data_IF_420090069027
#
_entry.id   IF_420090069027
#
_cell.length_a   1.000
_cell.length_b   1.000
_cell.length_c   1.000
_cell.angle_alpha   90.00
_cell.angle_beta   90.00
_cell.angle_gamma   90.00
#
_symmetry.space_group_name_H-M   'P 1'
#
loop_
_entity.id
_entity.type
_entity.pdbx_description
1 polymer ?
#
# COMPACT_ATOMS: atom_id res chain seq x y z
N UNK A 1 8.92 -3.09 -18.66
CA UNK A 1 9.08 -4.16 -17.61
C UNK A 1 9.48 -5.61 -17.88
N UNK A 2 9.78 -6.10 -16.99
CA UNK A 2 10.82 -7.26 -16.97
C UNK A 2 10.61 -7.90 -15.59
N UNK A 3 9.67 -9.38 -15.58
CA UNK A 3 9.11 -9.78 -14.65
C UNK A 3 10.09 -11.06 -14.61
N UNK A 4 10.61 -11.77 -13.44
CA UNK A 4 11.49 -12.38 -13.24
C UNK A 4 10.73 -14.00 -13.38
N UNK A 5 11.66 -14.97 -13.36
CA UNK A 5 10.51 -16.46 -14.12
C UNK A 5 10.58 -16.95 -12.38
N UNK A 6 11.47 -16.20 -11.54
CA UNK A 6 12.02 -17.32 -10.24
C UNK A 6 13.15 -18.04 -10.59
N UNK A 7 14.02 -18.51 -9.35
CA UNK A 7 14.84 -19.11 -9.07
C UNK A 7 14.48 -20.65 -9.18
N UNK A 8 12.90 -21.12 -8.88
CA UNK A 8 12.50 -22.56 -8.65
C UNK A 8 13.28 -23.26 -7.57
N UNK A 9 13.67 -22.40 -6.53
CA UNK A 9 14.19 -22.89 -5.23
C UNK A 9 13.41 -22.11 -3.86
N UNK A 10 13.45 -20.99 -3.99
CA UNK A 10 12.43 -19.92 -3.15
C UNK A 10 11.18 -19.55 -3.98
N UNK A 11 11.26 -19.26 -5.37
CA UNK A 11 10.17 -18.59 -5.94
C UNK A 11 10.06 -19.08 -7.36
N UNK A 12 8.70 -19.19 -7.67
CA UNK A 12 8.40 -19.83 -8.54
C UNK A 12 7.84 -18.35 -9.56
N UNK A 13 7.64 -18.43 -11.00
CA UNK A 13 7.45 -17.16 -12.05
C UNK A 13 6.59 -16.18 -11.51
N UNK A 14 6.97 -14.77 -11.32
CA UNK A 14 6.46 -13.80 -10.93
C UNK A 14 4.84 -13.25 -11.47
N UNK A 15 4.66 -13.85 -12.85
CA UNK A 15 3.47 -13.70 -13.63
C UNK A 15 2.89 -14.17 -13.14
N UNK A 16 3.15 -15.12 -12.11
CA UNK A 16 1.52 -15.95 -12.18
C UNK A 16 0.72 -15.41 -11.11
N UNK A 17 1.16 -14.49 -10.64
CA UNK A 17 0.32 -13.47 -9.48
C UNK A 17 -0.27 -12.03 -9.72
N UNK A 18 -1.06 -12.13 -10.41
CA UNK A 18 -1.86 -11.09 -10.97
C UNK A 18 -1.69 -9.69 -9.91
N UNK A 19 -1.78 -10.12 -9.01
CA UNK A 19 -1.17 -8.92 -7.84
C UNK A 19 0.18 -8.16 -7.95
N UNK A 20 1.31 -9.32 -8.13
CA UNK A 20 2.52 -8.58 -8.59
C UNK A 20 2.25 -8.15 -10.14
N UNK A 21 2.01 -8.44 -11.07
CA UNK A 21 1.59 -7.97 -12.03
C UNK A 21 0.83 -6.63 -12.02
N UNK A 22 -0.04 -5.93 -11.09
CA UNK A 22 -0.65 -5.09 -10.85
C UNK A 22 0.17 -4.50 -10.15
N UNK A 23 1.30 -4.77 -9.67
CA UNK A 23 2.10 -4.03 -8.66
C UNK A 23 3.37 -3.52 -9.49
N UNK A 24 3.85 -3.79 -10.38
CA UNK A 24 4.79 -3.41 -11.35
C UNK A 24 3.83 -2.39 -11.94
N UNK A 25 2.73 -2.52 -12.29
CA UNK A 25 1.93 -1.78 -13.34
C UNK A 25 1.85 -0.59 -12.63
N UNK A 26 1.35 -0.47 -11.22
CA UNK A 26 1.27 0.50 -10.40
C UNK A 26 2.53 1.75 -10.77
N UNK A 27 3.79 1.29 -10.19
CA UNK A 27 5.01 1.67 -10.37
C UNK A 27 5.18 2.80 -11.43
N UNK A 28 4.78 1.98 -12.36
CA UNK A 28 4.17 3.41 -13.87
C UNK A 28 3.16 4.65 -13.60
N UNK A 29 2.24 3.95 -13.04
CA UNK A 29 1.19 5.40 -12.34
C UNK A 29 2.10 6.07 -11.48
N UNK A 30 2.67 5.54 -11.01
CA UNK A 30 3.26 6.30 -10.10
C UNK A 30 4.29 7.35 -10.27
N UNK A 31 5.10 6.82 -11.26
CA UNK A 31 5.81 7.98 -12.21
C UNK A 31 5.21 8.74 -12.85
N UNK A 32 4.27 8.56 -13.55
CA UNK A 32 3.64 9.71 -14.78
C UNK A 32 2.93 10.64 -13.66
N UNK A 33 2.62 10.24 -12.26
CA UNK A 33 1.56 10.95 -11.45
C UNK A 33 2.04 11.89 -9.97
N UNK A 34 2.36 11.18 -9.01
CA UNK A 34 3.01 12.01 -7.69
C UNK A 34 4.37 11.71 -7.99
N UNK A 35 5.50 10.83 -8.84
CA UNK A 35 6.73 11.03 -9.36
C UNK A 35 7.28 10.78 -7.80
N UNK A 36 6.87 9.74 -6.52
CA UNK A 36 7.16 9.55 -5.63
C UNK A 36 9.07 8.88 -5.46
N UNK A 37 9.73 9.87 -5.20
CA UNK A 37 11.68 9.39 -4.97
C UNK A 37 11.41 8.46 -4.31
N UNK A 38 12.26 7.23 -4.99
CA UNK A 38 12.27 5.65 -4.58
C UNK A 38 13.56 5.28 -3.72
N UNK A 39 12.73 6.42 -2.40
CA UNK A 39 14.04 6.78 -1.41
C UNK A 39 13.36 6.61 0.52
N UNK A 40 13.58 6.18 1.39
CA UNK A 40 12.68 6.46 2.13
C UNK A 40 11.33 6.12 2.47
N UNK A 41 10.63 6.72 3.24
CA UNK A 41 9.24 7.42 3.52
C UNK A 41 8.21 7.32 1.75
N UNK A 42 8.99 8.35 1.21
CA UNK A 42 8.23 8.29 -0.05
C UNK A 42 8.59 6.90 -1.21
N UNK A 43 9.69 6.99 -1.05
CA UNK A 43 10.05 5.10 -1.92
C UNK A 43 9.07 3.88 -1.19
N UNK A 44 8.74 4.04 0.12
CA UNK A 44 8.03 2.69 0.56
C UNK A 44 7.07 3.68 0.86
N UNK A 45 6.34 4.73 0.24
CA UNK A 45 4.83 4.84 -0.36
C UNK A 45 4.41 4.37 -1.50
N UNK A 46 5.73 4.49 -2.35
CA UNK A 46 5.47 4.08 -4.19
C UNK A 46 5.47 2.75 -3.82
N UNK A 47 6.10 1.65 -3.03
CA UNK A 47 5.59 0.14 -2.75
C UNK A 47 4.69 0.01 -2.40
N UNK A 48 3.70 0.53 -1.22
CA UNK A 48 2.56 0.86 -0.76
C UNK A 48 1.36 0.79 -1.71
N UNK A 49 1.82 1.61 -2.36
CA UNK A 49 0.70 2.27 -3.42
C UNK A 49 0.90 0.86 -4.81
N UNK A 50 1.51 0.57 -4.80
CA UNK A 50 2.20 -0.68 -5.88
C UNK A 50 1.65 -1.96 -5.27
N UNK A 51 1.67 -1.80 -4.27
CA UNK A 51 0.96 -3.22 -3.06
C UNK A 51 -0.61 -3.28 -2.84
N UNK A 52 -1.39 -1.82 -2.53
CA UNK A 52 -2.21 -1.30 -2.86
C UNK A 52 -3.37 -1.83 -4.52
N UNK A 53 -2.70 -1.28 -4.96
CA UNK A 53 -3.62 -1.54 -6.13
C UNK A 53 -3.33 -2.88 -6.89
N UNK A 54 -2.31 -3.98 -6.81
CA UNK A 54 -2.01 -5.29 -7.17
C UNK A 54 -3.18 -5.81 -6.25
N UNK A 55 -3.31 -5.72 -5.03
CA UNK A 55 -4.39 -6.32 -4.44
C UNK A 55 -5.85 -6.12 -4.54
N UNK A 56 -6.11 -4.61 -4.95
CA UNK A 56 -6.67 -4.97 -5.68
C UNK A 56 -7.50 -5.16 -6.60
N UNK A 57 -6.85 -5.30 -7.86
CA UNK A 57 -6.32 -5.92 -8.94
C UNK A 57 -7.45 -7.28 -8.57
N UNK A 58 -6.13 -7.92 -7.76
CA UNK A 58 -6.24 -9.28 -7.34
C UNK A 58 -8.05 -9.71 -6.84
N UNK A 59 -8.27 -8.75 -5.82
CA UNK A 59 -9.48 -8.62 -5.09
C UNK A 59 -10.82 -8.24 -6.19
N UNK A 60 -10.47 -7.42 -7.01
CA UNK A 60 -11.67 -7.77 -8.38
C UNK A 60 -11.69 -8.65 -9.44
N UNK A 61 -10.74 -9.52 -9.04
CA UNK A 61 -10.98 -10.47 -10.28
C UNK A 61 -11.12 -11.36 -9.67
N UNK A 62 -11.21 -11.92 -8.41
CA UNK A 62 -11.62 -12.71 -7.63
C UNK A 62 -13.38 -12.57 -6.86
N UNK A 63 -13.59 -11.20 -7.20
CA UNK A 63 -15.18 -10.43 -7.03
C UNK A 63 -15.33 -10.97 -5.24
N UNK A 64 -13.86 -10.50 -4.79
CA UNK A 64 -13.58 -10.69 -2.85
C UNK A 64 -14.17 -9.33 -2.19
N UNK A 65 -14.99 -9.25 -1.32
CA UNK A 65 -15.21 -7.94 -0.61
C UNK A 65 -13.89 -8.42 0.05
N UNK A 66 -13.45 -6.68 0.75
CA UNK A 66 -12.97 -6.35 1.70
C UNK A 66 -12.76 -7.20 3.22
N UNK A 67 -13.67 -8.23 3.62
CA UNK A 67 -13.85 -8.93 5.01
C UNK A 67 -13.35 -10.30 4.13
N UNK A 68 -13.73 -10.96 2.59
CA UNK A 68 -13.34 -11.95 2.09
C UNK A 68 -11.55 -11.91 1.93
N UNK A 69 -11.20 -11.13 1.25
CA UNK A 69 -9.99 -10.77 0.48
C UNK A 69 -9.13 -11.47 1.61
N UNK A 70 -8.29 -12.25 0.95
CA UNK A 70 -6.95 -12.76 1.65
C UNK A 70 -5.61 -11.59 2.41
N UNK A 71 -5.84 -10.74 1.57
CA UNK A 71 -4.64 -9.02 1.76
C UNK A 71 -3.37 -9.17 2.10
N UNK A 72 -3.18 -10.61 1.19
CA UNK A 72 -1.79 -11.24 0.49
C UNK A 72 -1.20 -10.49 -0.26
N UNK A 73 0.31 -10.23 -0.94
CA UNK A 73 0.80 -10.47 -2.04
C UNK A 73 1.81 -11.10 -2.46
N UNK A 74 1.89 -11.54 -3.43
CA UNK A 74 2.27 -12.54 -4.34
C UNK A 74 2.22 -13.66 -3.50
N UNK A 75 0.67 -14.17 -3.33
CA UNK A 75 0.64 -15.91 -2.22
C UNK A 75 0.63 -16.55 -3.43
N UNK A 76 1.04 -17.40 -3.67
CA UNK A 76 1.65 -18.61 -4.25
C UNK A 76 2.99 -18.16 -4.86
N UNK A 77 3.45 -17.72 -4.55
CA UNK A 77 4.50 -17.20 -5.31
C UNK A 77 5.85 -18.32 -5.06
N UNK A 78 6.05 -18.29 -3.41
CA UNK A 78 7.05 -19.24 -3.00
C UNK A 78 6.70 -21.21 -3.15
N UNK A 79 8.23 -21.07 -3.11
CA UNK A 79 8.22 -22.98 -3.52
C UNK A 79 7.51 -23.50 -2.25
N UNK A 80 6.83 -25.10 -2.83
CA UNK A 80 6.52 -25.59 -1.35
C UNK A 80 7.50 -25.96 -0.35
N UNK A 81 8.79 -26.49 -0.38
CA UNK A 81 9.46 -26.07 0.50
C UNK A 81 9.86 -24.90 0.99
N UNK A 82 9.08 -23.50 1.09
CA UNK A 82 9.50 -22.59 1.93
C UNK A 82 8.21 -22.32 2.52
N UNK A 83 8.97 -21.90 4.13
CA UNK A 83 7.91 -21.83 5.08
C UNK A 83 7.65 -20.68 5.15
N UNK A 84 6.23 -20.39 4.18
CA UNK A 84 5.76 -19.08 4.17
C UNK A 84 3.93 -19.15 3.25
N UNK A 85 3.57 -18.08 3.22
CA UNK A 85 2.06 -17.87 2.53
C UNK A 85 1.95 -17.27 1.64
N UNK A 86 2.99 -16.07 1.24
CA UNK A 86 3.10 -14.97 0.42
C UNK A 86 4.58 -13.85 0.72
N UNK A 87 4.79 -13.30 -0.10
CA UNK A 87 5.43 -12.45 -0.35
C UNK A 87 5.48 -10.89 1.20
N UNK A 88 4.41 -10.85 0.83
CA UNK A 88 3.98 -9.90 1.76
C UNK A 88 2.43 -9.91 2.57
N UNK A 89 2.56 -9.51 3.56
CA UNK A 89 1.04 -9.41 4.26
C UNK A 89 0.32 -7.87 4.61
N UNK A 90 -0.65 -7.35 3.73
CA UNK A 90 -1.38 -6.11 4.28
C UNK A 90 -1.47 -6.28 5.53
N UNK A 91 -2.49 -7.54 5.84
CA UNK A 91 -2.85 -7.29 6.73
C UNK A 91 -2.18 -7.54 8.26
N UNK A 92 -1.14 -8.37 8.36
CA UNK A 92 -0.35 -8.76 9.58
C UNK A 92 1.45 -8.25 9.01
N UNK A 93 1.49 -7.20 8.66
CA UNK A 93 2.48 -7.42 8.23
C UNK A 93 4.12 -7.75 9.06
N UNK A 94 4.94 -8.29 8.26
CA UNK A 94 6.05 -9.12 9.50
C UNK A 94 5.87 -10.89 9.52
N UNK A 95 4.68 -11.11 9.06
CA UNK A 95 4.06 -12.49 9.40
C UNK A 95 4.03 -13.50 7.81
N UNK A 96 4.15 -12.69 6.91
CA UNK A 96 4.33 -13.91 5.31
C UNK A 96 5.14 -14.99 5.31
N UNK A 97 6.08 -14.92 6.24
CA UNK A 97 6.94 -16.35 5.52
C UNK A 97 8.14 -16.11 7.03
N UNK A 98 8.64 -17.21 7.45
CA UNK A 98 9.70 -17.47 8.10
C UNK A 98 10.09 -18.28 7.91
N UNK A 99 11.35 -18.67 7.30
CA UNK A 99 12.00 -19.91 6.54
C UNK A 99 13.77 -19.60 6.58
N UNK A 100 14.52 -20.51 6.84
CA UNK A 100 15.86 -20.39 7.26
C UNK A 100 16.67 -20.07 6.06
N UNK A 101 16.04 -19.92 4.71
CA UNK A 101 16.65 -19.58 3.43
C UNK A 101 16.36 -17.96 3.15
N UNK A 102 15.13 -17.92 3.46
CA UNK A 102 14.43 -16.49 2.91
C UNK A 102 14.75 -15.53 4.34
N UNK A 103 14.90 -16.13 5.65
CA UNK A 103 14.65 -15.11 6.43
C UNK A 103 13.34 -14.92 7.27
N UNK A 104 13.12 -14.13 7.77
CA UNK A 104 11.77 -13.32 8.61
C UNK A 104 11.19 -12.32 7.78
N UNK A 105 9.86 -12.27 7.42
CA UNK A 105 9.44 -11.31 6.93
C UNK A 105 9.67 -9.97 8.01
N UNK A 106 10.44 -8.51 7.15
CA UNK A 106 10.93 -7.51 8.03
C UNK A 106 9.79 -6.54 8.76
N UNK A 107 8.90 -6.69 7.78
CA UNK A 107 7.53 -5.29 7.60
C UNK A 107 7.28 -5.18 8.83
N UNK A 108 7.42 -4.26 9.14
CA UNK A 108 6.62 -3.47 10.77
C UNK A 108 4.79 -2.85 10.24
N UNK A 109 4.13 -3.36 11.33
CA UNK A 109 3.20 -2.96 11.07
C UNK A 109 2.45 -1.78 11.66
N UNK A 110 3.79 -0.67 12.32
CA UNK A 110 3.20 0.30 12.86
C UNK A 110 4.35 1.70 12.76
N UNK A 111 4.26 2.70 12.99
CA UNK A 111 5.57 3.97 12.74
C UNK A 111 6.24 3.38 14.14
N UNK A 112 5.98 3.16 15.22
CA UNK A 112 6.77 3.15 16.47
C UNK A 112 7.84 1.89 16.23
N UNK A 113 7.74 1.07 15.09
CA UNK A 113 8.81 -0.26 14.72
C UNK A 113 9.70 0.27 12.91
N UNK A 114 8.97 1.26 13.11
CA UNK A 114 9.62 1.78 11.68
C UNK A 114 11.58 1.62 11.86
N UNK A 115 11.85 1.10 10.61
CA UNK A 115 13.10 0.45 10.35
C UNK A 115 13.85 1.98 9.79
N UNK A 116 14.78 2.39 10.61
CA UNK A 116 15.66 3.55 9.93
C UNK A 116 16.72 2.76 9.56
N UNK A 117 17.37 2.84 8.20
CA UNK A 117 18.40 1.97 7.44
C UNK A 117 18.58 2.79 5.99
N UNK A 118 20.19 2.38 5.64
CA UNK A 118 20.30 2.77 4.13
C UNK A 118 19.85 1.72 3.75
N UNK A 119 19.81 0.37 4.20
CA UNK A 119 19.97 -0.70 2.84
C UNK A 119 18.63 -0.46 2.60
N UNK A 120 18.22 -1.03 1.07
CA UNK A 120 16.85 -1.36 0.31
C UNK A 120 16.74 0.33 0.13
N UNK A 121 17.15 1.12 -0.31
CA UNK A 121 17.11 2.55 -0.48
C UNK A 121 16.42 3.33 0.67
N UNK A 122 16.71 2.94 1.70
CA UNK A 122 16.41 3.14 3.23
C UNK A 122 15.20 2.76 3.59
N UNK A 123 14.81 1.11 3.33
CA UNK A 123 13.95 0.46 3.62
C UNK A 123 12.72 0.69 2.81
N UNK A 124 12.22 0.47 1.66
CA UNK A 124 11.01 0.78 1.10
C UNK A 124 10.76 -0.43 1.09
N UNK A 125 10.81 -1.19 0.58
CA UNK A 125 10.35 -2.52 0.66
C UNK A 125 9.84 -3.13 2.17
N UNK A 126 10.76 -3.02 3.43
CA UNK A 126 10.32 -3.00 4.31
C UNK A 126 9.26 -1.77 5.32
N UNK A 127 9.32 -0.81 5.00
CA UNK A 127 8.73 -0.13 6.22
C UNK A 127 7.17 0.51 4.93
N UNK A 128 7.35 -0.23 3.65
CA UNK A 128 5.85 -0.42 3.24
C UNK A 128 4.75 -0.87 3.90
N UNK A 129 4.97 -2.20 4.66
CA UNK A 129 4.20 -2.27 5.54
C UNK A 129 3.24 -1.53 6.35
N UNK A 130 3.68 -0.64 6.99
CA UNK A 130 3.20 0.42 8.10
C UNK A 130 2.06 1.25 6.67
N UNK A 131 2.14 1.71 5.57
CA UNK A 131 0.85 2.31 4.98
C UNK A 131 -0.09 1.43 4.35
N UNK A 132 0.43 -0.20 3.70
CA UNK A 132 0.00 -1.29 3.58
C UNK A 132 -1.04 -1.63 4.67
N UNK A 133 -0.60 -1.22 6.31
CA UNK A 133 -1.51 -1.88 7.10
C UNK A 133 -2.42 -0.36 7.29
N UNK A 134 -2.26 0.46 6.82
CA UNK A 134 -3.10 1.50 6.92
C UNK A 134 -3.99 1.88 6.00
N UNK A 135 -3.83 1.20 4.63
CA UNK A 135 -4.90 0.89 4.01
C UNK A 135 -5.92 0.00 4.04
N UNK A 136 -5.48 -1.35 4.95
CA UNK A 136 -6.30 -2.69 5.14
C UNK A 136 -7.05 -2.41 6.29
N UNK A 137 -7.10 -1.35 7.35
CA UNK A 137 -7.57 -1.02 8.18
C UNK A 137 -9.06 -0.16 7.97
N UNK A 138 -8.54 1.20 6.94
CA UNK A 138 -9.24 1.32 6.48
C UNK A 138 -10.06 0.86 5.31
N UNK A 139 -10.13 -0.01 4.53
CA UNK A 139 -10.69 -0.92 3.82
C UNK A 139 -11.70 -1.61 4.46
N UNK A 140 -11.08 -2.61 5.39
CA UNK A 140 -11.93 -3.03 6.28
C UNK A 140 -13.31 -2.43 6.86
N UNK A 141 -12.48 -1.71 7.88
CA UNK A 141 -13.36 -0.57 7.95
C UNK A 141 -14.62 -0.12 7.29
N UNK A 142 -14.80 0.28 6.22
CA UNK A 142 -15.13 0.51 5.46
C UNK A 142 -15.97 -0.65 4.49
N UNK A 143 -15.54 -1.39 4.20
CA UNK A 143 -16.77 -2.48 4.01
C UNK A 143 -16.61 -2.45 2.69
N UNK A 144 -17.38 -3.61 2.20
CA UNK A 144 -18.08 -3.84 0.46
C UNK A 144 -16.67 -4.15 0.05
N UNK A 145 -16.80 -3.78 -1.33
CA UNK A 145 -15.22 -3.75 -2.47
C UNK A 145 -14.55 -3.00 -1.88
N UNK A 146 -13.07 -3.24 -1.75
CA UNK A 146 -12.63 -2.59 -1.56
C UNK A 146 -12.06 -1.51 -2.16
N UNK A 147 -12.09 -1.99 -3.76
CA UNK A 147 -11.84 -0.65 -4.84
C UNK A 147 -12.64 0.20 -5.19
N UNK A 148 -14.00 0.67 -4.56
CA UNK A 148 -15.06 1.20 -5.10
C UNK A 148 -14.68 2.40 -4.31
N UNK A 149 -14.53 2.34 -2.78
CA UNK A 149 -14.13 3.29 -1.87
C UNK A 149 -12.84 3.51 -1.23
N UNK A 150 -12.08 2.68 -0.75
CA UNK A 150 -11.29 2.86 -0.26
C UNK A 150 -10.44 2.98 -1.85
N UNK A 151 -10.05 2.30 -2.42
CA UNK A 151 -9.31 2.32 -3.86
C UNK A 151 -9.50 3.86 -4.45
N UNK A 152 -10.90 4.28 -4.22
CA UNK A 152 -10.63 5.55 -5.27
C UNK A 152 -10.49 6.46 -4.02
N UNK A 153 -10.42 6.47 -3.20
CA UNK A 153 -9.49 7.62 -2.13
C UNK A 153 -8.03 7.26 -2.15
N UNK A 154 -6.92 6.47 -2.45
CA UNK A 154 -5.80 6.28 -2.22
C UNK A 154 -5.57 6.62 -3.88
N UNK A 155 -6.20 6.36 -4.80
CA UNK A 155 -6.15 6.65 -6.99
C UNK A 155 -6.62 8.04 -6.91
N UNK A 156 -7.17 8.83 -6.33
CA UNK A 156 -6.71 10.08 -6.19
C UNK A 156 -5.76 11.09 -5.56
N UNK A 157 -5.70 10.38 -4.02
CA UNK A 157 -4.45 11.07 -3.42
C UNK A 157 -3.22 10.95 -4.30
N UNK A 158 -3.17 9.24 -4.80
CA UNK A 158 -1.82 9.29 -5.48
C UNK A 158 -1.57 10.30 -6.80
N UNK A 159 -2.88 10.37 -7.52
CA UNK A 159 -2.63 10.41 -8.89
C UNK A 159 -2.63 12.45 -8.87
N UNK A 160 -3.19 13.03 -7.46
CA UNK A 160 -3.74 14.37 -7.54
C UNK A 160 -3.28 15.48 -6.23
N UNK A 161 -2.93 14.12 -4.88
CA UNK A 161 -2.44 15.54 -4.59
C UNK A 161 -0.89 14.90 -3.74
N UNK A 162 -0.26 14.01 -3.96
CA UNK A 162 1.23 13.19 -3.30
C UNK A 162 2.29 14.04 -4.23
N UNK A 163 3.15 14.26 -3.73
CA UNK A 163 4.35 14.96 -4.56
C UNK A 163 5.56 13.95 -4.40
N UNK A 164 6.79 14.17 -4.89
CA UNK A 164 7.81 12.96 -5.44
C UNK A 164 8.33 12.92 -4.06
N UNK A 165 8.57 13.80 -2.73
CA UNK A 165 8.76 14.27 -1.31
C UNK A 165 8.04 14.02 -0.50
N UNK A 166 6.59 12.78 -0.82
CA UNK A 166 5.67 13.42 0.29
C UNK A 166 6.08 12.14 1.00
N UNK A 167 6.08 12.37 2.07
CA UNK A 167 6.16 10.96 3.89
C UNK A 167 4.89 10.33 4.32
N UNK A 168 5.01 9.69 5.27
CA UNK A 168 3.67 8.97 5.53
C UNK A 168 2.43 10.06 6.18
N UNK A 169 3.02 10.97 7.17
CA UNK A 169 2.45 11.78 7.79
C UNK A 169 1.17 12.61 6.04
N UNK A 170 2.13 13.09 4.98
CA UNK A 170 1.64 13.77 3.98
C UNK A 170 0.37 12.63 3.53
N UNK A 171 0.54 11.60 3.46
CA UNK A 171 -0.25 10.59 2.75
C UNK A 171 -1.39 10.78 3.48
N UNK A 172 -1.33 10.41 5.01
CA UNK A 172 -2.06 10.26 5.99
C UNK A 172 -2.77 11.59 5.86
N UNK A 173 -2.66 12.61 5.86
CA UNK A 173 -3.75 13.64 5.86
C UNK A 173 -4.29 14.48 4.49
N UNK A 174 -3.61 13.82 3.66
CA UNK A 174 -3.92 13.73 2.22
C UNK A 174 -5.20 12.81 1.89
N UNK A 175 -5.04 11.50 2.47
CA UNK A 175 -5.54 10.64 2.10
C UNK A 175 -6.93 10.99 2.52
N UNK A 176 -7.05 11.54 3.99
CA UNK A 176 -8.22 12.19 5.13
C UNK A 176 -8.66 13.13 4.18
N UNK A 177 -8.30 14.23 3.90
CA UNK A 177 -8.96 15.30 2.49
C UNK A 177 -9.62 15.00 1.66
N UNK A 178 -8.83 14.20 0.89
CA UNK A 178 -9.64 13.52 -0.05
C UNK A 178 -10.86 12.26 0.07
N UNK A 179 -10.68 11.74 1.05
CA UNK A 179 -11.94 11.19 1.56
C UNK A 179 -13.04 12.16 1.72
N UNK A 180 -13.11 13.32 2.69
CA UNK A 180 -14.07 14.37 3.02
C UNK A 180 -14.50 15.39 1.45
N UNK A 181 -13.65 15.48 0.41
CA UNK A 181 -13.44 15.67 -0.58
C UNK A 181 -14.94 15.20 -1.13
N UNK A 182 -14.18 13.85 -1.54
CA UNK A 182 -15.23 12.94 -2.39
C UNK A 182 -16.62 12.24 -1.63
N UNK A 183 -16.55 12.14 -0.08
CA UNK A 183 -17.35 11.78 0.73
C UNK A 183 -18.38 12.54 1.55
N UNK A 184 -17.55 13.37 1.62
CA UNK A 184 -18.34 14.44 2.73
C UNK A 184 -17.37 14.21 3.86
N UNK A 185 -17.51 16.03 4.33
CA UNK A 185 -16.71 16.17 5.84
C UNK A 185 -17.31 15.18 6.83
N UNK A 186 -16.44 14.60 7.59
CA UNK A 186 -16.88 13.89 8.71
C UNK A 186 -17.72 12.55 8.38
N UNK A 187 -17.90 11.70 7.24
CA UNK A 187 -18.08 10.83 6.56
C UNK A 187 -17.81 9.70 7.28
N UNK A 188 -18.55 8.41 7.32
CA UNK A 188 -17.77 7.22 7.68
C UNK A 188 -16.44 6.56 6.43
N UNK A 189 -16.70 7.02 5.51
CA UNK A 189 -15.12 7.14 4.50
C UNK A 189 -13.75 7.26 4.90
N UNK A 190 -13.98 8.81 5.67
CA UNK A 190 -13.15 9.45 6.45
C UNK A 190 -12.41 9.39 7.70
N UNK A 191 -13.65 8.88 8.41
CA UNK A 191 -13.09 8.12 9.56
C UNK A 191 -12.70 7.14 9.84
N UNK A 192 -12.85 6.39 8.65
CA UNK A 192 -12.34 4.98 8.39
C UNK A 192 -11.00 5.72 8.30
N UNK A 193 -10.32 6.22 7.10
CA UNK A 193 -9.18 6.82 6.97
C UNK A 193 -8.35 6.97 8.31
N UNK A 194 -9.02 8.11 8.83
CA UNK A 194 -8.34 8.40 10.25
C UNK A 194 -8.51 7.30 10.99
N UNK A 195 -8.96 6.45 11.58
CA UNK A 195 -8.81 5.11 12.20
C UNK A 195 -7.46 4.35 11.32
N UNK A 196 -7.91 4.60 9.78
CA UNK A 196 -6.49 3.23 9.56
C UNK A 196 -5.07 3.72 9.78
N UNK A 197 -4.82 4.81 9.71
CA UNK A 197 -3.94 5.80 10.22
C UNK A 197 -3.59 5.81 11.48
N UNK A 198 -4.04 6.02 11.88
CA UNK A 198 -3.87 6.07 14.27
C UNK A 198 -3.74 4.64 14.72
N UNK A 199 -3.96 3.26 13.79
CA UNK A 199 -3.91 2.01 14.02
C UNK A 199 -2.28 1.89 13.65
N UNK A 200 -2.08 2.72 12.81
CA UNK A 200 -0.24 2.44 12.63
C UNK A 200 0.36 3.21 13.53
N UNK A 201 0.03 4.28 14.05
CA UNK A 201 0.66 5.34 15.23
C UNK A 201 1.01 6.42 14.33
N UNK A 202 0.15 6.93 13.00
CA UNK A 202 0.30 8.02 12.35
C UNK A 202 -1.18 8.98 12.79
N UNK A 203 -0.66 9.76 13.57
CA UNK A 203 -2.25 10.99 13.50
C UNK A 203 -2.36 11.63 12.68
N UNK A 204 -3.64 11.68 11.92
CA UNK A 204 -4.18 12.50 10.81
C UNK A 204 -4.59 14.57 11.57
N UNK A 205 -3.46 14.53 10.74
CA UNK A 205 -4.00 16.37 10.54
C UNK A 205 -4.69 17.28 9.92
N UNK A 206 -5.91 17.41 10.19
CA UNK A 206 -7.00 18.03 9.43
C UNK A 206 -6.51 19.03 8.62
N UNK A 207 -5.65 20.18 9.93
CA UNK A 207 -5.24 21.57 9.62
C UNK A 207 -4.15 21.49 7.77
N UNK A 208 -3.19 20.53 8.17
CA UNK A 208 -2.10 20.46 7.03
C UNK A 208 -2.63 19.84 6.25
N UNK A 209 -3.41 19.31 6.15
CA UNK A 209 -4.26 18.50 4.86
C UNK A 209 -4.75 19.58 3.41
N UNK A 210 -5.39 20.66 4.35
CA UNK A 210 -5.52 21.76 3.67
C UNK A 210 -4.27 22.78 2.89
N UNK A 211 -3.69 22.77 3.67
CA UNK A 211 -2.43 23.60 3.15
C UNK A 211 -1.92 22.90 1.90
N UNK A 212 -1.32 21.61 2.26
CA UNK A 212 -1.20 20.77 1.12
C UNK A 212 -2.12 20.39 -0.64
N UNK A 213 -3.24 20.34 -0.10
CA UNK A 213 -4.54 20.38 -0.92
C UNK A 213 -4.24 21.33 -2.37
N UNK A 214 -3.54 20.86 -3.43
CA UNK A 214 -3.30 21.89 -4.64
C UNK A 214 -4.57 21.66 -4.99
N UNK A 215 -4.87 22.95 -5.77
CA UNK A 215 -6.23 23.00 -6.53
C UNK A 215 -6.18 21.37 -7.35
N UNK A 216 -7.30 20.89 -8.27
CA UNK A 216 -7.06 20.24 -9.06
C UNK A 216 -6.66 20.76 -10.36
N UNK A 217 -5.95 19.93 -10.97
CA UNK A 217 -5.24 20.32 -11.96
C UNK A 217 -6.75 20.20 -12.95
N UNK A 218 -7.03 21.16 -13.55
CA UNK A 218 -8.25 21.03 -14.68
C UNK A 218 -8.03 20.34 -15.86
N UNK A 219 -8.29 19.36 -15.94
CA UNK A 219 -8.01 18.29 -17.51
C UNK A 219 -8.15 19.16 -18.66
N UNK A 220 -7.02 19.86 -19.52
CA UNK A 220 -7.18 20.50 -20.52
C UNK A 220 -7.27 19.33 -21.68
#
# INVERSE_FOLDING_TARGET
MVYGDGDRVLFDRFTKCIDVVGHELTHGVTQYTAGLSYHGQSGALNESMSDVFGSLVKQMAAGQTADKADWLIGAGLLMPSVSGVALRSMKDPGTAYNDPQLGQDPQPANMANYLDTTDDNGGVHINSGIPNHAFFLTATKIGGFAWEKAGRIWYVTLTTRLQADSDFQAAADLTFAVAGEVYGSGSAEQQAVRGGWNGVGITVNPTFAKKLARPAKTAA
#
